data_IF_538933532804
#
_entry.id   IF_538933532804
#
_cell.length_a   1.000
_cell.length_b   1.000
_cell.length_c   1.000
_cell.angle_alpha   90.00
_cell.angle_beta   90.00
_cell.angle_gamma   90.00
#
_symmetry.space_group_name_H-M   'P 1'
#
loop_
_entity.id
_entity.type
_entity.pdbx_description
1 polymer ?
#
# COMPACT_ATOMS: atom_id res chain seq x y z
N UNK A 1 15.47 28.95 -8.45
CA UNK A 1 14.86 28.08 -9.50
C UNK A 1 16.06 27.26 -10.19
N UNK A 2 16.00 26.20 -9.39
CA UNK A 2 15.16 25.05 -10.19
C UNK A 2 14.13 23.96 -9.07
N UNK A 3 12.81 24.39 -9.00
CA UNK A 3 12.05 23.31 -8.81
C UNK A 3 11.91 22.70 -9.95
N UNK A 4 11.86 21.55 -10.27
CA UNK A 4 11.61 20.50 -10.46
C UNK A 4 10.63 19.35 -9.77
N UNK A 5 9.24 19.60 -9.57
CA UNK A 5 8.48 18.65 -9.21
C UNK A 5 8.92 17.03 -10.08
N UNK A 6 9.70 16.15 -9.25
CA UNK A 6 10.30 15.37 -10.26
C UNK A 6 8.71 14.39 -10.33
N UNK A 7 8.48 14.40 -11.82
CA UNK A 7 7.15 13.82 -11.95
C UNK A 7 7.02 12.89 -11.63
N UNK A 8 5.76 12.44 -10.89
CA UNK A 8 5.76 10.89 -10.54
C UNK A 8 5.85 9.86 -12.13
N UNK A 9 6.33 9.10 -12.52
CA UNK A 9 6.66 8.23 -13.84
C UNK A 9 6.18 6.59 -13.15
N UNK A 10 5.82 6.26 -13.90
CA UNK A 10 5.15 4.99 -13.85
C UNK A 10 5.41 4.35 -15.10
N UNK A 11 6.07 3.23 -15.54
CA UNK A 11 6.25 2.38 -16.79
C UNK A 11 5.54 1.49 -16.61
N UNK A 12 4.63 0.69 -17.55
CA UNK A 12 4.09 -0.85 -17.35
C UNK A 12 5.45 -1.29 -18.25
N UNK A 13 6.30 -2.27 -18.04
CA UNK A 13 7.77 -2.55 -18.57
C UNK A 13 6.54 -3.88 -19.54
N UNK A 14 7.41 -4.06 -20.95
CA UNK A 14 7.07 -5.28 -22.37
C UNK A 14 8.69 -5.68 -22.32
N UNK A 15 8.73 -6.63 -21.82
CA UNK A 15 10.05 -7.56 -22.10
C UNK A 15 10.32 -7.69 -23.36
N UNK A 16 9.21 -7.64 -24.47
CA UNK A 16 9.81 -7.22 -26.03
C UNK A 16 9.87 -6.23 -26.21
N UNK A 17 9.80 -5.23 -25.91
CA UNK A 17 9.61 -3.56 -26.12
C UNK A 17 10.90 -3.06 -25.40
N UNK A 18 11.61 -2.14 -26.19
CA UNK A 18 12.98 -1.04 -25.53
C UNK A 18 11.85 -0.55 -24.90
N UNK A 19 13.35 0.33 -23.62
CA UNK A 19 12.08 1.36 -23.25
C UNK A 19 13.18 2.65 -23.52
N UNK A 20 12.20 3.67 -23.25
CA UNK A 20 12.56 5.07 -23.56
C UNK A 20 14.23 5.01 -22.99
N UNK A 21 15.37 5.82 -24.00
CA UNK A 21 16.72 5.68 -23.76
C UNK A 21 16.79 6.62 -21.90
N UNK A 22 16.04 7.65 -22.07
CA UNK A 22 15.82 8.79 -20.71
C UNK A 22 15.41 8.29 -19.27
N UNK A 23 15.09 7.01 -19.43
CA UNK A 23 14.96 6.02 -18.29
C UNK A 23 15.44 4.55 -18.06
N UNK A 24 16.54 4.79 -19.32
CA UNK A 24 17.42 3.79 -18.49
C UNK A 24 18.53 4.19 -17.36
N UNK A 25 19.63 3.53 -16.95
CA UNK A 25 20.46 3.84 -16.16
C UNK A 25 20.18 4.07 -14.92
N UNK A 26 18.95 3.99 -14.36
CA UNK A 26 18.67 4.08 -13.05
C UNK A 26 19.56 3.32 -12.25
N UNK A 27 19.81 3.57 -10.61
CA UNK A 27 19.39 2.52 -9.77
C UNK A 27 18.06 1.88 -9.28
N UNK A 28 18.24 0.67 -9.48
CA UNK A 28 16.53 -0.10 -9.10
C UNK A 28 17.04 -0.54 -7.44
N UNK A 29 15.65 0.03 -7.23
CA UNK A 29 15.25 -0.83 -5.54
C UNK A 29 14.30 -1.97 -6.29
N UNK A 30 14.95 -3.16 -5.71
CA UNK A 30 13.85 -4.37 -6.23
C UNK A 30 12.78 -4.61 -5.09
N UNK A 31 11.32 -5.02 -5.68
CA UNK A 31 10.83 -5.78 -4.70
C UNK A 31 9.27 -5.31 -5.30
N UNK A 32 8.52 -6.58 -4.46
CA UNK A 32 7.04 -6.36 -4.28
C UNK A 32 6.37 -5.03 -3.78
N UNK A 33 7.35 -4.39 -3.20
CA UNK A 33 6.84 -2.84 -2.47
C UNK A 33 5.24 -2.98 -2.20
N UNK A 34 4.28 -3.89 -1.90
CA UNK A 34 3.30 -4.32 -0.81
C UNK A 34 3.14 -3.49 0.03
N UNK A 35 2.31 -2.20 0.31
CA UNK A 35 2.39 -1.99 1.90
C UNK A 35 3.43 -0.76 2.02
N UNK A 36 4.24 -0.44 0.91
CA UNK A 36 5.35 0.86 0.98
C UNK A 36 5.44 1.05 2.15
N UNK A 37 6.03 -0.18 2.89
CA UNK A 37 6.53 -0.07 4.98
C UNK A 37 7.71 0.89 5.08
N UNK A 38 8.33 1.07 6.16
CA UNK A 38 9.41 1.82 7.23
C UNK A 38 10.56 0.67 6.53
N UNK A 39 10.39 -0.93 6.22
CA UNK A 39 11.47 -1.68 5.28
C UNK A 39 12.00 -1.24 3.95
N UNK A 40 10.52 -1.32 3.37
CA UNK A 40 10.95 -0.59 1.96
C UNK A 40 11.45 1.11 1.74
N UNK A 41 11.30 2.06 2.94
CA UNK A 41 11.90 3.18 3.01
C UNK A 41 13.48 2.88 2.72
N UNK A 42 14.16 1.96 3.83
CA UNK A 42 15.59 1.76 3.81
C UNK A 42 16.36 1.68 2.07
N UNK A 43 15.24 0.52 1.85
CA UNK A 43 15.18 0.33 0.24
C UNK A 43 15.68 1.63 -0.51
N UNK A 44 14.66 2.36 -0.72
CA UNK A 44 14.31 3.63 -0.89
C UNK A 44 14.93 4.62 -0.76
N UNK A 45 16.11 4.81 0.31
CA UNK A 45 17.21 5.54 1.00
C UNK A 45 18.11 4.97 0.41
N UNK A 46 18.69 3.49 0.48
CA UNK A 46 19.99 2.99 0.05
C UNK A 46 19.82 3.52 -1.54
N UNK A 47 18.53 3.30 -2.23
CA UNK A 47 19.12 3.35 -3.69
C UNK A 47 18.90 4.96 -4.18
N UNK A 48 18.86 6.07 -3.79
CA UNK A 48 18.48 7.20 -3.66
C UNK A 48 20.08 7.39 -3.53
N UNK A 49 20.80 7.10 -2.37
CA UNK A 49 21.97 7.40 -2.10
C UNK A 49 22.92 7.05 -3.22
N UNK A 50 22.89 5.84 -3.71
CA UNK A 50 23.93 5.08 -4.59
C UNK A 50 23.41 5.79 -6.11
N UNK A 51 22.19 6.47 -6.41
CA UNK A 51 21.56 7.18 -7.47
C UNK A 51 22.39 8.56 -7.24
N UNK A 52 22.71 9.40 -6.10
CA UNK A 52 23.23 10.35 -6.00
C UNK A 52 24.55 10.36 -6.19
N UNK A 53 25.28 9.11 -5.57
CA UNK A 53 26.99 9.03 -6.17
C UNK A 53 27.13 8.94 -7.56
N UNK A 54 25.85 8.13 -7.87
CA UNK A 54 26.36 8.25 -9.62
C UNK A 54 25.78 9.01 -10.62
N UNK A 55 25.38 10.16 -9.98
CA UNK A 55 24.80 11.23 -11.18
C UNK A 55 23.25 10.75 -11.52
N UNK A 56 22.67 9.68 -11.48
CA UNK A 56 21.72 9.60 -11.68
C UNK A 56 20.65 8.95 -10.95
N UNK A 57 19.39 8.59 -11.30
CA UNK A 57 17.92 8.61 -10.61
C UNK A 57 18.08 7.24 -9.88
N UNK A 58 16.91 7.51 -8.69
CA UNK A 58 16.59 6.10 -8.50
C UNK A 58 15.74 5.46 -8.61
N UNK A 59 15.02 4.36 -8.83
CA UNK A 59 13.76 3.73 -9.48
C UNK A 59 13.18 2.38 -8.63
N UNK A 60 11.84 2.13 -8.36
CA UNK A 60 11.18 1.56 -8.08
C UNK A 60 11.13 0.07 -9.44
N UNK A 61 12.15 -0.95 -8.96
CA UNK A 61 11.10 -2.33 -9.94
C UNK A 61 10.23 -2.99 -9.13
N UNK A 62 8.73 -3.36 -9.48
CA UNK A 62 8.05 -3.91 -8.62
C UNK A 62 6.96 -4.89 -9.96
N UNK A 63 6.15 -4.89 -9.86
CA UNK A 63 5.14 -6.44 -9.89
C UNK A 63 3.74 -6.61 -9.53
N UNK A 64 3.15 -6.25 -10.78
CA UNK A 64 1.73 -6.91 -10.52
C UNK A 64 1.46 -7.64 -12.11
N UNK A 65 -0.13 -7.96 -11.72
CA UNK A 65 -0.63 -8.27 -10.22
C UNK A 65 0.62 -9.06 -9.49
N UNK A 66 0.33 -8.85 -7.66
CA UNK A 66 1.40 -9.74 -6.79
C UNK A 66 1.07 -11.24 -7.16
N UNK A 67 2.76 -11.44 -7.21
CA UNK A 67 3.28 -12.75 -7.77
C UNK A 67 2.40 -13.78 -7.00
N UNK A 68 1.94 -13.85 -5.50
CA UNK A 68 1.04 -15.04 -4.98
C UNK A 68 -0.20 -15.05 -5.55
N UNK A 69 -0.81 -13.75 -6.11
CA UNK A 69 -2.31 -13.84 -6.56
C UNK A 69 -2.03 -14.69 -7.92
N UNK A 70 -0.83 -14.32 -8.75
CA UNK A 70 -0.70 -15.66 -9.36
C UNK A 70 -0.68 -16.95 -9.34
N UNK A 71 0.37 -17.40 -8.44
CA UNK A 71 0.48 -18.44 -8.24
C UNK A 71 -0.62 -19.70 -7.20
N UNK A 72 -1.76 -18.66 -7.08
CA UNK A 72 -2.52 -19.06 -5.65
C UNK A 72 -4.11 -18.30 -6.36
N UNK A 73 -4.67 -17.93 -6.99
CA UNK A 73 -5.95 -17.39 -8.09
C UNK A 73 -6.52 -17.51 -6.69
N UNK A 74 -7.18 -18.86 -6.27
CA UNK A 74 -8.26 -18.54 -5.82
C UNK A 74 -7.69 -18.58 -4.10
N UNK A 75 -7.18 -17.80 -3.66
CA UNK A 75 -6.57 -17.84 -2.57
C UNK A 75 -5.72 -15.99 -2.53
N UNK A 76 -6.08 -15.13 -3.39
CA UNK A 76 -5.59 -13.79 -3.39
C UNK A 76 -5.74 -13.08 -1.70
N UNK A 77 -4.16 -12.67 -2.24
CA UNK A 77 -3.42 -11.99 -1.54
C UNK A 77 -4.28 -10.59 -0.77
N UNK A 78 -4.78 -10.55 0.78
CA UNK A 78 -4.60 -9.58 1.39
C UNK A 78 -3.69 -8.20 0.90
N UNK A 79 -4.12 -6.98 -0.39
CA UNK A 79 -2.93 -5.99 -0.78
C UNK A 79 -3.18 -4.78 -0.06
N UNK A 80 -1.91 -4.67 0.69
CA UNK A 80 -1.86 -3.85 1.54
C UNK A 80 -2.26 -2.47 0.65
N UNK A 81 -1.60 -2.09 -0.65
CA UNK A 81 -1.87 -1.32 -1.38
C UNK A 81 -2.20 -1.31 -2.80
N UNK A 82 -3.35 -0.77 -3.28
CA UNK A 82 -3.35 -0.82 -4.59
C UNK A 82 -2.54 -0.01 -5.61
N UNK A 83 -2.41 -0.49 -6.73
CA UNK A 83 -0.83 -0.37 -7.83
C UNK A 83 -1.06 1.34 -7.90
N UNK A 84 -1.98 1.80 -7.67
CA UNK A 84 -2.03 3.46 -7.80
C UNK A 84 -1.32 4.48 -7.10
N UNK A 85 -1.76 3.64 -5.58
CA UNK A 85 -1.30 3.99 -4.02
C UNK A 85 -0.13 3.82 -4.15
N UNK A 86 0.15 2.46 -4.69
CA UNK A 86 1.62 1.84 -4.39
C UNK A 86 2.99 2.83 -4.71
N UNK A 87 2.37 3.05 -6.43
CA UNK A 87 3.34 4.50 -6.56
C UNK A 87 3.44 5.63 -6.96
N UNK A 88 2.37 6.09 -5.79
CA UNK A 88 2.18 7.46 -5.03
C UNK A 88 2.85 7.39 -3.70
N UNK A 89 3.23 6.43 -3.11
CA UNK A 89 3.51 5.81 -1.87
C UNK A 89 5.19 5.65 -2.08
N UNK A 90 5.60 5.22 -3.00
CA UNK A 90 6.79 5.28 -3.99
C UNK A 90 7.85 6.19 -4.00
N UNK A 91 6.82 6.94 -4.64
CA UNK A 91 7.72 8.52 -4.88
C UNK A 91 7.28 9.83 -4.05
N UNK A 92 6.60 9.41 -2.60
CA UNK A 92 6.86 9.56 -1.24
C UNK A 92 8.05 9.45 -0.63
N UNK A 93 8.58 8.26 -1.09
CA UNK A 93 9.82 7.69 0.05
C UNK A 93 11.07 8.00 -1.05
N UNK A 94 11.24 8.56 -2.13
CA UNK A 94 12.21 8.99 -2.76
C UNK A 94 12.25 8.14 -4.09
N UNK A 95 11.38 7.30 -4.45
CA UNK A 95 11.71 6.53 -5.99
C UNK A 95 10.17 7.16 -6.66
N UNK A 96 10.22 8.37 -7.59
CA UNK A 96 9.64 9.02 -8.71
C UNK A 96 9.25 8.34 -9.52
N UNK A 97 10.61 7.48 -10.19
CA UNK A 97 10.39 6.33 -11.38
C UNK A 97 9.89 5.38 -10.99
N UNK A 98 8.73 4.13 -11.03
CA UNK A 98 8.11 2.87 -10.55
C UNK A 98 8.32 2.51 -12.14
N UNK A 99 9.19 1.25 -12.32
CA UNK A 99 8.94 0.19 -13.70
C UNK A 99 7.93 -0.83 -12.86
N UNK A 100 7.10 -1.20 -13.55
CA UNK A 100 5.93 -2.07 -13.11
C UNK A 100 6.29 -3.14 -14.58
N UNK A 101 6.79 -4.37 -13.78
CA UNK A 101 6.07 -5.80 -14.84
C UNK A 101 5.21 -6.58 -14.94
N UNK A 102 4.52 -6.50 -15.54
CA UNK A 102 3.29 -7.66 -15.65
C UNK A 102 3.60 -8.82 -15.24
N UNK A 103 3.70 -9.59 -14.03
CA UNK A 103 3.78 -10.63 -13.79
C UNK A 103 2.59 -11.88 -14.59
N UNK A 104 3.39 -12.58 -15.01
CA UNK A 104 2.53 -13.99 -15.48
C UNK A 104 3.19 -15.12 -15.28
N UNK A 105 2.41 -16.04 -15.29
CA UNK A 105 3.51 -17.35 -15.77
C UNK A 105 4.67 -17.37 -16.51
N UNK A 106 4.77 -16.52 -17.47
CA UNK A 106 5.91 -16.43 -18.17
C UNK A 106 6.98 -15.99 -17.90
N UNK A 107 6.62 -14.79 -17.06
CA UNK A 107 7.37 -13.65 -16.19
C UNK A 107 7.83 -14.71 -15.13
N UNK A 108 7.37 -15.43 -14.69
CA UNK A 108 7.19 -16.47 -13.63
C UNK A 108 8.56 -17.16 -14.06
N UNK A 109 8.81 -17.89 -15.05
CA UNK A 109 9.48 -18.51 -15.91
C UNK A 109 10.71 -17.99 -16.41
N UNK A 110 11.01 -17.29 -16.40
CA UNK A 110 12.38 -16.19 -16.30
C UNK A 110 13.28 -16.66 -15.46
N UNK A 111 14.37 -17.30 -16.52
CA UNK A 111 15.67 -17.82 -15.85
C UNK A 111 16.77 -16.72 -14.19
N UNK A 112 16.63 -16.89 -13.53
CA UNK A 112 17.45 -16.00 -12.66
C UNK A 112 18.62 -15.02 -12.90
N UNK A 113 19.29 -15.72 -14.28
CA UNK A 113 20.28 -15.37 -15.05
C UNK A 113 19.76 -14.65 -16.15
N UNK A 114 18.61 -14.98 -16.88
CA UNK A 114 17.89 -14.11 -17.59
C UNK A 114 17.24 -12.91 -17.04
N UNK A 115 16.67 -12.57 -15.97
CA UNK A 115 16.52 -11.47 -14.95
C UNK A 115 17.48 -10.50 -14.92
N UNK A 116 18.49 -11.15 -14.29
CA UNK A 116 19.34 -10.19 -14.00
C UNK A 116 20.45 -9.47 -15.34
N UNK A 117 20.54 -10.40 -16.19
CA UNK A 117 21.53 -10.18 -17.69
C UNK A 117 20.55 -9.62 -18.53
N UNK A 118 19.60 -9.91 -19.07
CA UNK A 118 18.57 -9.55 -20.03
C UNK A 118 17.97 -7.98 -19.42
N UNK A 119 17.02 -8.09 -18.53
CA UNK A 119 16.17 -7.28 -17.72
C UNK A 119 16.72 -6.11 -17.10
N UNK A 120 17.67 -6.34 -15.72
CA UNK A 120 18.46 -5.17 -14.89
C UNK A 120 19.12 -4.73 -15.41
N UNK A 121 20.47 -5.04 -16.93
CA UNK A 121 21.65 -4.81 -16.76
C UNK A 121 21.61 -4.54 -18.37
N UNK A 122 21.07 -5.47 -19.32
CA UNK A 122 20.46 -5.24 -21.03
C UNK A 122 19.34 -4.13 -21.00
N UNK A 123 18.24 -4.40 -20.43
CA UNK A 123 17.09 -3.82 -20.54
C UNK A 123 16.70 -2.19 -19.87
N UNK A 124 16.92 -2.42 -18.64
CA UNK A 124 16.90 -1.54 -18.07
C UNK A 124 17.94 -0.67 -17.95
N UNK A 125 19.23 -1.02 -18.17
CA UNK A 125 20.86 -0.60 -18.16
C UNK A 125 20.88 0.00 -16.43
N UNK A 126 20.51 -1.17 -15.62
CA UNK A 126 20.99 -0.15 -14.05
C UNK A 126 21.92 -0.13 -13.62
N UNK A 127 22.05 1.08 -13.36
CA UNK A 127 23.70 2.10 -12.80
C UNK A 127 23.81 1.09 -11.47
N UNK A 128 23.44 0.53 -10.31
CA UNK A 128 23.49 0.07 -9.58
C UNK A 128 22.03 -1.08 -8.77
N UNK A 129 22.16 -1.36 -7.89
CA UNK A 129 20.79 -2.57 -7.67
C UNK A 129 20.70 -2.33 -6.16
N UNK A 130 19.37 -2.41 -5.60
CA UNK A 130 19.43 -2.38 -4.45
C UNK A 130 18.16 -3.63 -3.82
N UNK A 131 18.14 -4.40 -2.86
CA UNK A 131 17.24 -5.62 -2.60
C UNK A 131 17.58 -5.90 -1.09
N UNK A 132 16.19 -6.35 -0.95
CA UNK A 132 16.46 -6.97 1.01
C UNK A 132 16.97 -8.38 1.14
N UNK A 133 17.86 -8.37 2.19
CA UNK A 133 18.20 -9.61 2.33
C UNK A 133 17.34 -10.90 2.14
N UNK A 134 15.95 -10.56 1.78
CA UNK A 134 15.22 -11.97 1.80
C UNK A 134 14.42 -11.67 0.31
N UNK A 135 15.33 -10.82 -0.68
CA UNK A 135 14.92 -11.09 -2.07
C UNK A 135 15.09 -12.08 -2.64
N UNK A 136 14.03 -12.97 -3.52
CA UNK A 136 14.64 -13.97 -4.55
C UNK A 136 13.77 -13.50 -5.44
N UNK A 137 14.02 -14.43 -6.94
CA UNK A 137 13.54 -13.66 -8.40
C UNK A 137 14.16 -15.42 -8.78
N UNK A 138 13.56 -15.05 -10.40
CA UNK A 138 13.63 -15.67 -11.01
C UNK A 138 12.91 -17.08 -11.20
N UNK A 139 12.93 -18.10 -11.87
CA UNK A 139 11.73 -19.70 -11.90
C UNK A 139 12.35 -20.02 -10.67
N UNK A 140 10.69 -20.63 -10.10
CA UNK A 140 11.01 -21.41 -8.61
C UNK A 140 12.10 -20.71 -7.18
N UNK A 141 11.94 -19.33 -7.88
CA UNK A 141 12.65 -18.78 -6.99
C UNK A 141 14.52 -19.01 -6.63
N UNK A 142 14.76 -19.49 -7.44
CA UNK A 142 16.39 -19.59 -7.59
C UNK A 142 17.68 -18.50 -7.18
N UNK A 143 16.72 -17.28 -7.37
CA UNK A 143 17.45 -16.18 -7.48
C UNK A 143 17.68 -16.14 -6.11
N UNK A 144 19.00 -15.22 -5.68
CA UNK A 144 19.35 -15.02 -4.34
C UNK A 144 19.85 -13.65 -4.18
N UNK A 145 19.84 -12.53 -3.14
CA UNK A 145 21.62 -11.39 -3.01
C UNK A 145 22.38 -11.49 -3.50
N UNK A 146 22.81 -13.04 -3.01
CA UNK A 146 24.37 -13.54 -3.61
C UNK A 146 24.98 -13.65 -4.94
N UNK A 147 23.56 -13.99 -5.44
CA UNK A 147 23.71 -14.57 -7.11
C UNK A 147 23.03 -12.91 -7.67
N UNK A 148 22.71 -12.38 -7.86
CA UNK A 148 22.52 -10.72 -7.99
C UNK A 148 24.19 -10.09 -8.11
N UNK A 149 24.54 -10.04 -6.81
CA UNK A 149 25.98 -9.65 -6.57
C UNK A 149 26.64 -10.11 -7.17
N UNK A 150 27.04 -11.36 -7.58
CA UNK A 150 28.01 -12.15 -8.32
C UNK A 150 27.93 -11.37 -9.53
N UNK A 151 26.58 -11.80 -10.54
CA UNK A 151 26.63 -11.54 -11.71
C UNK A 151 26.57 -10.25 -12.11
N UNK A 152 26.10 -8.99 -11.17
CA UNK A 152 26.20 -7.45 -11.18
C UNK A 152 27.60 -7.08 -11.13
N UNK A 153 28.63 -7.77 -10.67
CA UNK A 153 30.25 -7.55 -10.21
C UNK A 153 31.05 -7.80 -11.95
N UNK A 154 30.31 -8.35 -12.55
CA UNK A 154 30.34 -8.67 -13.98
C UNK A 154 30.40 -8.17 -14.60
N UNK A 155 29.52 -6.95 -14.68
CA UNK A 155 29.16 -5.80 -15.11
C UNK A 155 29.57 -4.68 -14.62
N UNK A 156 30.38 -4.64 -13.51
CA UNK A 156 30.32 -3.26 -12.63
C UNK A 156 29.49 -2.79 -12.45
N UNK A 157 28.51 -3.19 -12.17
CA UNK A 157 27.12 -2.52 -11.29
C UNK A 157 26.96 -2.83 -9.90
N UNK A 158 27.78 -1.82 -9.07
CA UNK A 158 27.05 -2.35 -7.55
C UNK A 158 25.78 -2.92 -7.15
N UNK A 159 25.80 -3.68 -6.19
CA UNK A 159 25.00 -4.02 -5.67
C UNK A 159 24.78 -3.82 -4.06
N UNK A 160 23.95 -3.33 -3.75
CA UNK A 160 23.51 -3.07 -1.98
C UNK A 160 22.25 -4.09 -2.04
N UNK A 161 22.38 -4.98 -0.44
CA UNK A 161 21.49 -5.62 0.43
C UNK A 161 21.12 -5.34 1.62
N UNK A 162 20.01 -4.42 2.03
CA UNK A 162 19.49 -3.98 3.17
C UNK A 162 19.32 -5.09 4.07
N UNK A 163 19.67 -5.35 4.84
CA UNK A 163 19.37 -5.65 6.47
C UNK A 163 18.44 -5.50 6.66
N UNK A 164 17.88 -7.10 7.50
CA UNK A 164 15.91 -6.46 7.88
C UNK A 164 15.76 -5.33 8.91
N UNK A 165 15.13 -4.70 8.55
CA UNK A 165 14.89 -3.72 9.09
C UNK A 165 13.42 -3.84 10.85
N UNK A 166 13.45 -3.54 11.55
CA UNK A 166 12.91 -3.50 13.13
C UNK A 166 12.75 -2.28 13.61
N UNK A 167 11.67 -2.37 14.32
CA UNK A 167 11.04 -0.95 14.26
C UNK A 167 10.71 -1.68 15.73
N UNK A 168 10.77 -0.84 17.03
CA UNK A 168 10.80 -1.17 18.91
C UNK A 168 11.28 -2.47 18.68
N UNK A 169 12.40 -3.05 18.14
CA UNK A 169 12.49 -4.73 18.39
C UNK A 169 12.19 -5.75 17.22
N UNK A 170 10.79 -5.23 16.68
CA UNK A 170 9.96 -5.85 15.75
C UNK A 170 10.52 -6.25 14.28
N UNK A 171 10.66 -7.03 14.25
CA UNK A 171 10.88 -7.18 12.26
C UNK A 171 9.47 -6.37 11.68
N UNK A 172 9.97 -5.73 10.71
CA UNK A 172 8.45 -4.99 9.67
C UNK A 172 8.54 -5.93 8.58
N UNK A 173 7.60 -6.62 8.12
CA UNK A 173 6.99 -6.68 6.70
C UNK A 173 5.99 -7.13 6.19
N UNK A 174 4.91 -6.99 5.06
CA UNK A 174 4.12 -6.65 4.68
C UNK A 174 3.17 -8.15 5.59
N UNK A 175 3.47 -8.97 5.75
CA UNK A 175 2.83 -10.49 6.44
C UNK A 175 2.39 -9.45 7.67
N UNK A 176 3.14 -9.27 8.59
CA UNK A 176 3.25 -8.46 9.78
C UNK A 176 2.08 -7.55 10.02
N UNK A 177 2.02 -6.92 8.99
CA UNK A 177 1.62 -5.78 8.82
C UNK A 177 -0.46 -6.14 8.44
N UNK A 178 -0.10 -7.44 7.24
CA UNK A 178 -1.33 -7.43 7.36
C UNK A 178 -2.04 -8.70 8.74
N UNK A 179 -1.23 -9.33 8.96
CA UNK A 179 -1.73 -9.85 10.55
C UNK A 179 -2.54 -8.84 11.38
N UNK A 180 -1.57 -8.12 11.69
CA UNK A 180 -1.81 -6.51 12.32
C UNK A 180 -3.52 -5.98 12.27
N UNK A 181 -3.85 -5.91 10.79
CA UNK A 181 -5.09 -5.33 9.73
C UNK A 181 -5.84 -6.45 10.65
N UNK A 182 -5.69 -7.94 10.08
CA UNK A 182 -6.43 -9.04 10.40
C UNK A 182 -7.01 -9.15 11.90
N UNK A 183 -6.09 -8.91 12.79
CA UNK A 183 -6.65 -8.72 14.16
C UNK A 183 -7.67 -7.71 14.99
N UNK A 184 -7.19 -6.23 13.96
CA UNK A 184 -7.85 -5.03 14.24
C UNK A 184 -6.66 -4.29 15.04
N UNK A 185 -5.45 -4.62 14.74
CA UNK A 185 -4.41 -4.11 15.49
C UNK A 185 -3.67 -2.86 14.35
N UNK A 186 -4.37 -1.72 13.80
CA UNK A 186 -4.55 -0.69 13.17
C UNK A 186 -3.18 0.18 13.63
N UNK A 187 -2.97 0.53 14.71
CA UNK A 187 -1.86 1.00 15.57
C UNK A 187 -0.50 0.31 15.27
N UNK A 188 -0.35 -0.99 15.13
CA UNK A 188 1.14 -1.90 15.10
C UNK A 188 1.31 -1.65 13.77
N UNK A 189 0.20 -1.73 12.97
CA UNK A 189 -0.16 -2.10 11.36
C UNK A 189 0.64 -0.63 11.36
N UNK A 190 0.28 1.11 11.67
CA UNK A 190 0.48 1.87 11.27
C UNK A 190 2.45 2.28 11.97
N UNK A 191 2.50 2.40 13.08
CA UNK A 191 4.21 1.89 13.64
C UNK A 191 4.93 0.86 12.40
N UNK A 192 4.54 -0.04 11.55
CA UNK A 192 5.43 -0.56 10.61
C UNK A 192 5.47 0.22 9.45
N UNK A 193 4.13 0.34 8.82
CA UNK A 193 3.96 1.16 7.48
C UNK A 193 4.70 2.71 7.98
N UNK A 194 4.58 3.23 9.15
CA UNK A 194 5.39 4.92 9.58
C UNK A 194 4.40 5.67 8.58
N UNK A 195 2.85 5.09 8.89
CA UNK A 195 1.52 6.33 8.89
C UNK A 195 0.34 5.41 9.04
N UNK A 196 -0.53 5.70 9.51
CA UNK A 196 -1.93 4.59 9.32
C UNK A 196 -1.76 4.26 7.78
N UNK A 197 -2.50 3.33 8.13
CA UNK A 197 -3.07 1.92 6.98
C UNK A 197 -4.19 2.94 6.37
N UNK A 198 -4.88 2.89 5.13
CA UNK A 198 -5.84 3.50 4.52
C UNK A 198 -5.85 2.98 3.26
N UNK A 199 -6.97 3.26 3.16
CA UNK A 199 -7.79 2.93 1.63
C UNK A 199 -8.10 3.90 1.00
N UNK A 200 -8.29 3.29 -0.52
CA UNK A 200 -9.09 4.76 -1.56
C UNK A 200 -10.04 4.00 -2.08
N UNK A 201 -11.03 4.73 -2.67
CA UNK A 201 -12.01 4.85 -3.35
C UNK A 201 -13.09 5.44 -3.32
N UNK A 202 -14.32 5.32 -4.56
CA UNK A 202 -15.15 5.98 -5.05
C UNK A 202 -16.31 5.70 -3.86
N UNK A 203 -16.68 7.43 -3.47
CA UNK A 203 -18.12 7.03 -2.39
C UNK A 203 -19.41 6.65 -3.47
N UNK A 204 -19.60 5.71 -2.65
CA UNK A 204 -21.25 5.26 -3.34
C UNK A 204 -22.10 5.68 -3.04
N UNK A 205 -23.39 5.17 -3.72
CA UNK A 205 -24.89 5.63 -3.24
C UNK A 205 -25.12 4.36 -2.39
N UNK A 206 -25.47 4.75 -1.05
CA UNK A 206 -26.36 3.91 -0.60
C UNK A 206 -27.34 3.79 -0.46
N UNK A 207 -27.98 2.98 0.75
CA UNK A 207 -29.38 2.93 1.36
C UNK A 207 -29.78 4.32 1.77
N UNK A 208 -29.27 5.39 2.00
CA UNK A 208 -29.38 6.25 2.90
C UNK A 208 -30.24 6.29 3.95
N UNK A 209 -30.14 5.21 4.93
CA UNK A 209 -30.31 4.87 6.19
C UNK A 209 -29.81 5.73 7.20
N UNK A 210 -28.91 6.27 7.26
CA UNK A 210 -27.95 7.04 7.96
C UNK A 210 -28.42 8.30 8.48
N UNK A 211 -28.79 9.18 6.87
CA UNK A 211 -29.22 10.39 7.15
C UNK A 211 -30.34 10.15 7.71
N UNK A 212 -31.50 9.65 7.75
CA UNK A 212 -32.39 9.70 8.92
C UNK A 212 -32.63 9.68 10.25
N UNK A 213 -31.47 8.98 10.29
CA UNK A 213 -30.82 9.01 11.85
C UNK A 213 -30.19 9.96 12.14
N UNK A 214 -29.38 11.10 11.33
CA UNK A 214 -28.71 12.20 12.14
C UNK A 214 -27.22 11.67 11.62
N UNK A 215 -26.86 10.47 10.80
CA UNK A 215 -25.48 10.18 10.46
C UNK A 215 -25.45 9.87 9.12
N UNK A 216 -25.28 11.07 7.95
CA UNK A 216 -25.02 10.62 6.94
C UNK A 216 -23.46 9.95 7.00
N UNK A 217 -23.61 9.07 6.02
CA UNK A 217 -22.21 7.76 5.99
C UNK A 217 -21.84 8.45 4.64
N UNK A 218 -21.03 8.45 4.41
CA UNK A 218 -20.09 7.72 2.96
C UNK A 218 -19.59 6.48 3.25
N UNK A 219 -20.36 5.75 2.00
CA UNK A 219 -20.77 4.25 2.18
C UNK A 219 -19.05 4.11 0.90
N UNK A 220 -18.29 3.00 1.20
CA UNK A 220 -16.84 2.11 -0.12
C UNK A 220 -16.92 0.92 -0.05
N UNK A 221 -16.93 0.49 -0.98
CA UNK A 221 -16.60 -1.20 -1.03
C UNK A 221 -15.41 -1.40 -1.24
N UNK A 222 -14.79 -1.87 -0.41
CA UNK A 222 -13.55 -2.51 -0.34
C UNK A 222 -13.12 -4.12 -1.24
N UNK A 223 -11.82 -4.16 -1.90
CA UNK A 223 -11.60 -5.37 -2.23
C UNK A 223 -12.40 -6.48 -1.51
N UNK A 224 -12.61 -7.60 -2.09
CA UNK A 224 -13.67 -8.92 -1.54
C UNK A 224 -12.34 -9.48 -0.58
N UNK A 225 -10.66 -9.39 -1.32
CA UNK A 225 -9.83 -9.88 -0.39
C UNK A 225 -9.14 -9.28 1.02
N UNK A 226 -10.17 -7.77 0.81
CA UNK A 226 -9.85 -7.26 2.21
C UNK A 226 -9.91 -8.05 3.37
N UNK A 227 -8.83 -8.36 4.14
CA UNK A 227 -9.61 -9.23 5.47
C UNK A 227 -8.88 -8.00 6.73
N UNK A 228 -9.51 -6.73 6.48
CA UNK A 228 -9.30 -6.18 7.99
C UNK A 228 -10.46 -6.68 8.62
N UNK A 229 -10.32 -6.65 10.19
CA UNK A 229 -11.23 -6.94 11.09
C UNK A 229 -12.60 -6.52 11.03
N UNK A 230 -13.06 -7.11 11.08
CA UNK A 230 -14.51 -6.39 11.11
C UNK A 230 -14.65 -5.64 12.37
N UNK A 231 -15.59 -4.62 12.23
CA UNK A 231 -15.50 -3.84 13.93
C UNK A 231 -15.92 -2.10 13.40
N UNK A 232 -15.97 -0.96 14.49
CA UNK A 232 -16.08 0.20 14.38
C UNK A 232 -14.82 0.62 14.62
N UNK A 233 -14.37 1.96 14.04
CA UNK A 233 -12.99 2.38 13.99
C UNK A 233 -12.89 3.87 13.90
N UNK A 234 -11.60 4.38 14.53
CA UNK A 234 -11.62 6.08 14.59
C UNK A 234 -11.01 6.08 13.58
N UNK A 235 -11.48 7.22 12.56
CA UNK A 235 -10.27 7.54 10.95
C UNK A 235 -10.70 8.73 10.72
N UNK A 236 -9.94 9.00 10.15
CA UNK A 236 -9.77 10.02 9.24
C UNK A 236 -10.05 9.97 7.65
N UNK A 237 -11.12 11.04 7.00
CA UNK A 237 -11.27 10.76 5.84
C UNK A 237 -10.83 12.19 5.06
N UNK A 238 -9.96 11.80 3.70
CA UNK A 238 -9.82 12.92 2.80
C UNK A 238 -10.32 13.32 1.89
N UNK A 239 -11.10 14.41 1.95
CA UNK A 239 -12.30 15.26 1.24
C UNK A 239 -11.50 16.03 -0.02
N UNK A 240 -11.31 16.45 -0.59
CA UNK A 240 -10.50 18.00 -1.45
C UNK A 240 -9.12 18.10 -0.83
N UNK A 241 -8.15 17.08 -0.67
CA UNK A 241 -7.16 17.50 -0.05
C UNK A 241 -7.39 17.58 1.39
N UNK A 242 -7.71 17.98 2.26
CA UNK A 242 -8.31 17.92 3.81
C UNK A 242 -8.30 16.85 4.40
N UNK A 243 -8.16 16.42 5.49
CA UNK A 243 -8.54 15.13 6.23
C UNK A 243 -9.35 15.54 7.27
N UNK A 244 -10.42 14.81 7.71
CA UNK A 244 -11.61 15.41 8.00
C UNK A 244 -11.63 13.77 9.42
N UNK A 245 -11.98 13.99 10.62
CA UNK A 245 -12.21 13.01 11.62
C UNK A 245 -13.48 12.40 11.43
N UNK A 246 -13.47 10.94 11.85
CA UNK A 246 -14.80 10.19 11.32
C UNK A 246 -14.68 9.32 12.08
N UNK A 247 -16.27 8.52 12.41
CA UNK A 247 -16.00 6.96 12.72
C UNK A 247 -16.41 6.43 11.55
N UNK A 248 -15.73 4.83 11.69
CA UNK A 248 -16.22 4.20 10.02
C UNK A 248 -16.40 2.70 10.73
N UNK A 249 -17.59 2.13 10.15
CA UNK A 249 -18.11 0.93 10.11
C UNK A 249 -17.24 0.06 9.45
N UNK A 250 -16.96 -1.11 9.65
CA UNK A 250 -16.40 -2.32 8.71
C UNK A 250 -16.88 -3.53 8.84
N UNK A 251 -17.64 -3.99 7.68
CA UNK A 251 -18.80 -5.30 8.09
C UNK A 251 -19.45 -5.68 6.66
N UNK A 252 -19.76 -7.06 6.91
CA UNK A 252 -20.59 -7.27 6.13
C UNK A 252 -22.02 -7.84 6.49
N UNK A 253 -22.73 -7.66 5.12
CA UNK A 253 -23.92 -7.74 5.56
C UNK A 253 -24.80 -9.28 4.63
N UNK A 254 -24.97 -10.29 5.83
CA UNK A 254 -25.02 -11.60 5.22
C UNK A 254 -26.05 -12.11 4.32
N UNK A 255 -26.85 -10.92 4.92
CA UNK A 255 -28.07 -10.83 4.39
C UNK A 255 -29.15 -10.25 3.24
N UNK A 256 -28.42 -9.47 2.40
CA UNK A 256 -28.62 -8.35 1.83
C UNK A 256 -28.07 -8.28 0.43
N UNK A 257 -26.99 -8.26 0.45
CA UNK A 257 -26.15 -7.84 -1.03
C UNK A 257 -25.06 -9.38 -0.70
N UNK A 258 -23.96 -9.59 -1.75
CA UNK A 258 -23.21 -9.91 -2.63
C UNK A 258 -22.41 -10.98 -1.34
N UNK A 259 -22.28 -10.57 -0.36
CA UNK A 259 -21.31 -10.71 0.70
C UNK A 259 -20.06 -9.59 0.53
N UNK A 260 -20.03 -9.16 0.14
CA UNK A 260 -19.11 -7.70 0.04
C UNK A 260 -18.70 -7.32 1.03
N UNK A 261 -17.76 -6.66 2.21
CA UNK A 261 -17.53 -6.00 3.01
C UNK A 261 -18.05 -4.66 2.65
N UNK A 262 -18.35 -4.05 2.92
CA UNK A 262 -18.90 -2.67 3.40
C UNK A 262 -18.55 -1.59 4.47
N UNK A 263 -17.78 -0.27 3.62
CA UNK A 263 -16.92 0.72 5.07
C UNK A 263 -17.95 1.64 4.89
N UNK A 264 -18.35 2.01 5.86
CA UNK A 264 -19.66 3.11 5.91
C UNK A 264 -18.82 4.41 6.87
N UNK A 265 -18.40 5.57 6.73
CA UNK A 265 -17.69 6.16 7.24
C UNK A 265 -18.90 7.56 7.70
N UNK A 266 -19.20 7.67 8.70
CA UNK A 266 -19.92 9.02 9.23
C UNK A 266 -18.67 10.31 9.23
N UNK A 267 -18.46 11.24 8.77
CA UNK A 267 -17.48 12.40 9.05
C UNK A 267 -17.80 13.35 10.03
N UNK A 268 -17.33 13.80 10.73
CA UNK A 268 -17.59 14.77 11.72
C UNK A 268 -17.44 15.96 11.08
N UNK A 269 -18.36 16.42 11.39
CA UNK A 269 -18.53 18.00 11.29
C UNK A 269 -18.86 18.67 9.97
N UNK A 270 -19.15 17.90 9.09
CA UNK A 270 -19.09 18.00 7.59
C UNK A 270 -20.44 17.95 7.24
N UNK A 271 -20.31 18.98 5.74
CA UNK A 271 -21.96 19.13 5.21
C UNK A 271 -21.44 19.43 3.87
N UNK A 272 -21.95 18.21 3.16
CA UNK A 272 -21.83 18.08 1.80
C UNK A 272 -22.22 17.02 1.45
N UNK A 273 -22.19 16.62 -0.35
CA UNK A 273 -22.23 15.34 -0.82
C UNK A 273 -20.78 15.13 -1.38
N UNK A 274 -20.75 14.03 -1.14
CA UNK A 274 -19.80 12.70 -1.15
C UNK A 274 -19.95 11.93 -2.15
N UNK A 275 -21.13 11.82 -2.69
CA UNK A 275 -21.23 10.44 -3.77
C UNK A 275 -20.66 10.69 -5.00
N UNK A 276 -19.95 10.01 -5.46
CA UNK A 276 -19.09 9.76 -6.83
C UNK A 276 -17.49 10.59 -6.09
N UNK A 277 -17.58 11.17 -5.05
CA UNK A 277 -16.12 11.09 -4.78
C UNK A 277 -14.76 10.31 -4.55
N UNK A 278 -13.81 10.50 -5.17
CA UNK A 278 -12.62 9.53 -5.09
C UNK A 278 -11.99 10.22 -3.37
N UNK A 279 -12.02 9.34 -2.39
CA UNK A 279 -11.81 9.79 -0.77
C UNK A 279 -10.37 8.84 -0.43
N UNK A 280 -9.61 9.49 0.42
CA UNK A 280 -9.16 7.97 1.30
C UNK A 280 -9.30 8.24 2.93
N UNK A 281 -9.72 6.77 3.25
CA UNK A 281 -9.86 6.55 4.49
C UNK A 281 -8.87 6.11 5.38
N UNK A 282 -8.42 6.84 6.58
CA UNK A 282 -7.17 6.38 6.92
C UNK A 282 -7.94 5.78 8.80
N UNK A 283 -7.30 4.51 8.85
CA UNK A 283 -7.89 3.84 10.06
C UNK A 283 -6.15 4.18 11.24
N UNK A 284 -6.57 4.74 12.45
CA UNK A 284 -6.37 5.13 12.72
C UNK A 284 -6.57 4.38 14.63
N UNK A 285 -7.54 3.35 14.96
CA UNK A 285 -7.77 2.88 15.88
C UNK A 285 -8.86 2.33 15.70
N UNK A 286 -9.21 0.76 16.38
CA UNK A 286 -9.66 -0.07 16.53
C UNK A 286 -10.72 0.20 17.72
N UNK A 287 -12.32 0.24 18.21
CA UNK A 287 -12.77 0.73 18.53
C UNK A 287 -13.17 -0.34 19.47
N UNK A 288 -14.32 -1.07 18.86
CA UNK A 288 -14.91 -2.51 19.11
C UNK A 288 -15.47 -2.78 18.05
N UNK A 289 -15.90 -4.63 18.44
CA UNK A 289 -16.50 -5.64 16.98
C UNK A 289 -17.60 -5.14 16.81
N UNK A 290 -18.60 -5.57 16.01
CA UNK A 290 -19.91 -5.47 15.38
C UNK A 290 -20.65 -6.27 16.35
N UNK A 291 -21.82 -5.15 16.56
CA UNK A 291 -23.08 -5.76 17.66
C UNK A 291 -24.49 -5.70 16.79
N UNK A 292 -25.55 -6.34 17.15
CA UNK A 292 -27.10 -6.46 17.02
C UNK A 292 -27.49 -5.73 17.99
N UNK A 293 -28.46 -4.77 17.59
CA UNK A 293 -29.07 -3.98 18.86
C UNK A 293 -30.82 -4.27 18.41
N UNK A 294 -31.13 -4.38 19.62
CA UNK A 294 -32.70 -5.05 19.62
C UNK A 294 -33.68 -3.49 19.20
N UNK A 295 -33.28 -2.37 19.48
CA UNK A 295 -34.22 -0.97 18.76
C UNK A 295 -33.29 -0.52 18.36
N UNK A 296 -33.66 0.67 17.64
CA UNK A 296 -33.32 1.64 17.16
C UNK A 296 -32.61 2.92 18.12
N UNK A 297 -33.00 2.68 19.29
CA UNK A 297 -33.00 4.07 20.25
C UNK A 297 -31.59 2.89 20.60
N UNK A 298 -31.49 1.73 20.89
CA UNK A 298 -30.09 1.15 21.45
C UNK A 298 -28.74 1.39 20.14
N UNK A 299 -29.54 1.52 18.69
CA UNK A 299 -28.28 1.82 17.84
C UNK A 299 -27.64 2.83 18.03
N UNK A 300 -28.57 3.82 18.35
CA UNK A 300 -28.12 5.69 18.50
C UNK A 300 -27.41 5.95 19.38
N UNK A 301 -27.90 5.39 20.37
CA UNK A 301 -26.64 5.55 22.05
C UNK A 301 -25.54 4.58 21.77
N UNK A 302 -25.35 3.72 20.92
CA UNK A 302 -24.51 3.34 20.82
C UNK A 302 -22.89 4.47 19.69
N UNK A 303 -24.23 4.25 18.84
CA UNK A 303 -23.51 5.58 17.35
C UNK A 303 -22.67 6.47 18.18
N UNK A 304 -23.33 7.40 18.92
CA UNK A 304 -23.20 8.22 20.29
C UNK A 304 -22.09 8.07 20.60
N UNK A 305 -21.81 6.83 21.56
CA UNK A 305 -20.62 6.27 22.49
C UNK A 305 -19.50 6.21 21.40
N UNK A 306 -19.72 5.32 20.33
CA UNK A 306 -18.73 5.15 19.19
C UNK A 306 -17.87 6.61 19.00
N UNK A 307 -19.07 7.79 18.05
CA UNK A 307 -18.47 8.78 18.04
C UNK A 307 -17.56 9.66 19.35
N UNK A 308 -18.41 9.55 20.54
CA UNK A 308 -17.54 10.23 21.41
C UNK A 308 -15.68 9.43 21.23
N UNK A 309 -15.59 8.09 21.51
CA UNK A 309 -14.67 7.59 21.59
C UNK A 309 -13.82 7.67 20.44
N UNK A 310 -14.50 7.91 18.99
CA UNK A 310 -13.68 8.30 18.02
C UNK A 310 -12.77 9.78 17.58
N UNK A 311 -13.96 10.91 18.48
CA UNK A 311 -13.32 11.84 18.59
C UNK A 311 -12.27 11.89 19.88
N UNK A 312 -12.23 11.46 21.31
CA UNK A 312 -11.46 11.58 21.94
C UNK A 312 -9.79 10.92 21.66
N UNK A 313 -9.96 9.48 20.77
CA UNK A 313 -9.03 9.02 20.42
C UNK A 313 -8.10 9.85 19.27
N UNK A 314 -8.83 10.50 17.90
CA UNK A 314 -8.14 11.17 17.06
C UNK A 314 -8.00 12.47 17.71
N UNK A 315 -8.19 13.40 18.35
CA UNK A 315 -8.09 14.70 19.72
C UNK A 315 -6.74 14.32 19.83
N UNK A 316 -6.14 13.33 20.77
CA UNK A 316 -4.86 13.00 20.65
C UNK A 316 -4.05 12.02 19.88
N UNK A 317 -4.56 11.73 19.19
CA UNK A 317 -3.27 11.17 17.55
C UNK A 317 -3.00 12.91 16.83
N UNK A 318 -1.81 12.86 16.66
CA UNK A 318 -1.43 14.03 15.76
C UNK A 318 -2.23 14.02 14.21
N UNK A 319 -2.79 14.90 13.27
CA UNK A 319 -2.97 14.82 12.29
C UNK A 319 -1.65 13.95 10.75
N UNK A 320 -2.08 13.04 10.60
CA UNK A 320 -0.92 12.80 9.76
C UNK A 320 -0.43 12.95 8.07
N UNK A 321 0.57 13.30 8.73
CA UNK A 321 1.43 14.39 7.40
C UNK A 321 2.15 13.04 6.49
N UNK A 322 1.77 12.84 5.43
CA UNK A 322 2.52 11.68 4.57
C UNK A 322 4.12 11.89 4.00
#
# INVERSE_FOLDING_TARGET
MTSSADSLTTVVLDIDKPIPAALRGAVLALGNFDGVHRGHAELAREAGEMAAQRGTSAAALTFEPHPRSVFRPEQPVFRLTPPAVKTELLADIGLPLTFVLPFSRDIAAIHAEAFVDDLLLGKLGAAGLVCGYDFHFGQGRSGSPEMLEARAMHAGVPVAVVPPYAWKGEPVSSTLIRNALEQGDVARAADFLGRPWFVRGVVAHGDKRGRDLGYPTANMHLARDCRLKYGIYAVRMKIDGIWHDGVASFGSRPTFDDGAPRLETFVFDFSGDLYGMQVDVAFVSWLRGEAKFDSMDALIVQMDADSAAARDTLGQTPPFLP
#
